data_IF_817257262997
#
_entry.id   IF_817257262997
#
_cell.length_a   1.000
_cell.length_b   1.000
_cell.length_c   1.000
_cell.angle_alpha   90.00
_cell.angle_beta   90.00
_cell.angle_gamma   90.00
#
_symmetry.space_group_name_H-M   'P 1'
#
loop_
_entity.id
_entity.type
_entity.pdbx_description
1 polymer ?
#
# COMPACT_ATOMS: atom_id res chain seq x y z
N UNK A 1 -33.90 -0.92 35.77
CA UNK A 1 -33.97 -1.40 34.31
C UNK A 1 -33.24 -1.55 33.56
N UNK A 2 -32.87 -3.11 33.01
CA UNK A 2 -31.72 -3.58 32.59
C UNK A 2 -32.27 -3.75 30.84
N UNK A 3 -31.34 -2.79 30.28
CA UNK A 3 -31.48 -3.21 28.46
C UNK A 3 -30.87 -4.50 28.28
N UNK A 4 -31.80 -5.12 28.15
CA UNK A 4 -31.29 -6.65 27.43
C UNK A 4 -30.47 -6.56 26.42
N UNK A 5 -29.30 -6.76 26.70
CA UNK A 5 -28.21 -6.90 25.93
C UNK A 5 -28.58 -7.72 24.60
N UNK A 6 -28.59 -7.91 23.40
CA UNK A 6 -29.23 -8.32 22.55
C UNK A 6 -28.32 -9.13 21.73
N UNK A 7 -26.83 -9.19 22.29
CA UNK A 7 -25.67 -9.57 22.33
C UNK A 7 -24.72 -9.88 24.11
N UNK A 8 -24.07 -10.67 24.38
CA UNK A 8 -23.07 -10.57 25.19
C UNK A 8 -21.55 -10.80 24.56
N UNK A 9 -20.94 -10.06 24.85
CA UNK A 9 -19.26 -9.65 24.02
C UNK A 9 -18.39 -10.75 24.77
N UNK A 10 -17.65 -11.64 24.97
CA UNK A 10 -16.82 -11.84 25.93
C UNK A 10 -15.18 -11.08 25.93
N UNK A 11 -14.38 -11.49 26.36
CA UNK A 11 -13.33 -10.84 26.81
C UNK A 11 -12.20 -11.39 25.47
N UNK A 12 -12.83 -12.43 24.28
CA UNK A 12 -11.87 -12.66 23.14
C UNK A 12 -12.88 -12.39 21.86
N UNK A 13 -13.39 -11.44 22.44
CA UNK A 13 -14.21 -10.90 21.17
C UNK A 13 -15.37 -11.09 20.32
N UNK A 14 -15.95 -12.37 21.01
CA UNK A 14 -16.85 -13.43 20.90
C UNK A 14 -18.09 -12.44 21.16
N UNK A 15 -19.03 -12.71 20.26
CA UNK A 15 -20.45 -12.11 20.41
C UNK A 15 -21.11 -13.74 20.39
N UNK A 16 -22.27 -13.45 21.76
CA UNK A 16 -22.72 -14.49 22.13
C UNK A 16 -24.30 -14.39 22.00
N UNK A 17 -25.13 -14.99 21.83
CA UNK A 17 -26.34 -14.81 21.72
C UNK A 17 -27.28 -16.11 21.50
N UNK A 18 -28.36 -16.22 21.77
CA UNK A 18 -29.93 -17.27 21.54
C UNK A 18 -30.42 -16.60 20.43
N UNK A 19 -30.09 -15.60 19.83
CA UNK A 19 -30.89 -14.54 18.66
C UNK A 19 -32.52 -14.84 18.67
N UNK A 20 -32.95 -15.08 20.28
CA UNK A 20 -34.89 -15.06 20.05
C UNK A 20 -34.83 -13.75 19.94
N UNK A 21 -34.21 -12.84 20.43
CA UNK A 21 -34.59 -11.52 20.51
C UNK A 21 -35.48 -10.43 19.21
N UNK A 22 -35.42 -11.35 17.75
CA UNK A 22 -35.84 -10.86 17.16
C UNK A 22 -36.66 -11.64 16.44
N UNK A 23 -37.80 -11.44 15.54
CA UNK A 23 -38.38 -12.67 14.58
C UNK A 23 -37.39 -12.95 13.31
N UNK A 24 -37.54 -14.18 12.63
CA UNK A 24 -36.42 -14.76 11.94
C UNK A 24 -36.22 -16.17 12.12
N UNK A 25 -35.53 -16.74 11.43
CA UNK A 25 -35.01 -17.90 11.32
C UNK A 25 -34.82 -18.76 12.61
N UNK A 26 -33.55 -17.92 13.56
CA UNK A 26 -33.62 -18.60 14.67
C UNK A 26 -34.47 -18.43 15.70
N UNK A 27 -35.47 -17.50 15.68
CA UNK A 27 -36.75 -18.50 16.60
C UNK A 27 -37.67 -19.06 16.24
N UNK A 28 -37.86 -19.34 14.42
CA UNK A 28 -38.61 -20.54 13.96
C UNK A 28 -37.76 -21.66 14.18
N UNK A 29 -36.60 -21.70 13.90
CA UNK A 29 -36.03 -23.30 14.08
C UNK A 29 -36.18 -23.25 15.84
N UNK A 30 -36.22 -22.42 16.96
CA UNK A 30 -35.75 -22.80 18.20
C UNK A 30 -37.90 -23.29 18.58
N UNK A 31 -38.87 -22.26 17.96
CA UNK A 31 -40.54 -22.95 17.77
C UNK A 31 -40.41 -24.41 17.56
N UNK A 32 -39.95 -24.66 16.43
CA UNK A 32 -39.53 -26.13 15.87
C UNK A 32 -39.05 -27.06 16.70
N UNK A 33 -37.98 -26.84 16.98
CA UNK A 33 -37.31 -27.81 17.96
C UNK A 33 -38.09 -28.19 19.28
N UNK A 34 -38.54 -26.35 19.57
CA UNK A 34 -39.55 -27.13 21.01
C UNK A 34 -40.95 -28.08 20.80
N UNK A 35 -41.52 -28.25 19.37
CA UNK A 35 -42.32 -29.27 18.80
C UNK A 35 -41.48 -30.68 18.81
N UNK A 36 -40.51 -30.83 18.52
CA UNK A 36 -39.70 -32.28 18.85
C UNK A 36 -39.10 -32.95 19.93
N UNK A 37 -39.28 -31.92 21.67
CA UNK A 37 -38.63 -31.64 22.62
C UNK A 37 -37.92 -31.71 23.47
N UNK A 38 -36.79 -30.55 22.49
CA UNK A 38 -35.85 -29.95 22.75
C UNK A 38 -36.42 -28.88 23.67
N UNK A 39 -35.25 -28.78 25.17
CA UNK A 39 -35.10 -28.01 26.30
C UNK A 39 -34.57 -26.61 26.50
N UNK A 40 -34.06 -26.43 25.40
CA UNK A 40 -32.88 -25.00 25.53
C UNK A 40 -32.60 -25.04 24.15
N UNK A 41 -32.75 -23.36 24.21
CA UNK A 41 -31.96 -22.96 22.30
C UNK A 41 -31.03 -23.17 22.04
N UNK A 42 -31.00 -23.23 20.75
CA UNK A 42 -29.20 -23.27 19.81
C UNK A 42 -28.56 -21.81 20.70
N UNK A 43 -27.51 -22.39 21.27
CA UNK A 43 -26.51 -21.34 21.42
C UNK A 43 -26.23 -20.93 19.72
N UNK A 44 -25.81 -19.66 19.82
CA UNK A 44 -24.63 -18.72 18.75
C UNK A 44 -23.88 -17.94 19.19
N UNK A 45 -22.77 -18.41 18.32
CA UNK A 45 -21.42 -17.60 18.99
C UNK A 45 -20.73 -16.93 17.89
N UNK A 46 -20.49 -15.97 17.72
CA UNK A 46 -19.80 -15.10 16.40
C UNK A 46 -18.75 -14.18 16.68
N UNK A 47 -17.82 -14.29 15.76
CA UNK A 47 -16.65 -13.75 15.65
C UNK A 47 -16.81 -12.45 14.78
N UNK A 48 -15.88 -11.37 14.86
CA UNK A 48 -16.26 -10.93 13.82
C UNK A 48 -14.54 -10.58 13.52
N UNK A 49 -13.60 -10.07 12.47
CA UNK A 49 -12.71 -9.95 11.75
C UNK A 49 -12.34 -9.56 10.37
N UNK A 50 -11.56 -8.57 9.86
CA UNK A 50 -10.72 -8.36 8.81
C UNK A 50 -10.12 -9.24 7.82
N UNK A 51 -10.69 -9.49 6.74
CA UNK A 51 -9.74 -10.08 5.88
C UNK A 51 -9.67 -9.36 5.00
N UNK A 52 -8.04 -8.59 4.16
CA UNK A 52 -7.49 -8.12 3.38
C UNK A 52 -8.56 -6.76 3.35
N UNK A 53 -8.82 -6.02 4.11
CA UNK A 53 -10.00 -4.93 4.23
C UNK A 53 -10.83 -4.94 4.32
N UNK A 54 -11.87 -6.41 3.85
CA UNK A 54 -13.08 -6.71 3.72
C UNK A 54 -13.86 -7.27 5.25
N UNK A 55 -14.55 -6.42 5.79
CA UNK A 55 -15.46 -6.84 6.75
C UNK A 55 -16.08 -8.48 7.05
N UNK A 56 -15.20 -9.11 7.44
CA UNK A 56 -16.16 -10.57 7.60
C UNK A 56 -16.02 -11.33 9.22
N UNK A 57 -17.39 -12.32 9.29
CA UNK A 57 -17.51 -12.67 10.58
C UNK A 57 -18.02 -14.25 10.23
N UNK A 58 -17.51 -14.58 10.97
CA UNK A 58 -17.56 -16.12 11.55
C UNK A 58 -18.80 -16.44 12.72
N UNK A 59 -19.83 -17.19 12.05
CA UNK A 59 -20.98 -17.89 13.37
C UNK A 59 -20.37 -19.34 13.40
N UNK A 60 -20.61 -19.66 14.68
CA UNK A 60 -21.25 -21.24 15.20
C UNK A 60 -22.26 -21.16 15.63
N UNK A 61 -22.89 -22.03 15.31
CA UNK A 61 -24.15 -22.67 16.22
C UNK A 61 -24.24 -24.18 16.03
N UNK A 62 -24.56 -24.33 17.26
CA UNK A 62 -24.75 -25.97 17.78
C UNK A 62 -26.80 -26.26 18.06
N UNK A 63 -27.11 -27.20 17.49
CA UNK A 63 -28.19 -27.45 18.20
C UNK A 63 -27.76 -28.96 18.71
N UNK A 64 -28.11 -29.01 20.19
CA UNK A 64 -27.21 -30.16 20.93
C UNK A 64 -28.16 -31.10 20.90
N UNK A 65 -27.78 -32.45 21.13
CA UNK A 65 -28.28 -33.71 20.81
C UNK A 65 -29.70 -34.08 21.75
N UNK A 66 -30.51 -34.75 20.78
CA UNK A 66 -32.08 -35.09 21.59
C UNK A 66 -31.53 -35.31 22.81
N UNK A 67 -32.67 -34.75 24.14
CA UNK A 67 -32.64 -35.35 25.20
C UNK A 67 -33.19 -36.64 25.93
N UNK A 68 -33.89 -37.28 24.69
CA UNK A 68 -34.27 -39.02 24.89
C UNK A 68 -34.40 -39.32 23.64
N UNK A 69 -33.73 -39.26 22.53
CA UNK A 69 -33.56 -39.69 21.07
C UNK A 69 -32.39 -40.01 20.47
N UNK A 70 -31.48 -41.31 21.41
CA UNK A 70 -30.07 -40.78 21.20
C UNK A 70 -29.74 -41.35 19.95
N UNK A 71 -30.30 -41.16 18.97
CA UNK A 71 -29.87 -41.17 17.27
C UNK A 71 -29.97 -40.43 16.58
N UNK A 72 -30.38 -38.87 17.37
CA UNK A 72 -30.40 -37.72 17.07
C UNK A 72 -29.44 -37.22 17.63
N UNK A 73 -28.52 -37.02 17.13
CA UNK A 73 -27.15 -36.50 16.83
C UNK A 73 -27.14 -34.46 17.26
N UNK A 74 -26.12 -34.44 17.95
CA UNK A 74 -25.88 -32.66 17.59
C UNK A 74 -25.80 -32.24 16.04
N UNK A 75 -26.33 -30.97 15.83
CA UNK A 75 -26.31 -30.55 14.36
C UNK A 75 -25.31 -28.97 14.95
N UNK A 76 -23.91 -28.70 14.31
CA UNK A 76 -22.94 -28.20 14.07
C UNK A 76 -23.12 -27.20 13.22
N UNK A 77 -23.49 -25.97 12.90
CA UNK A 77 -23.37 -25.24 12.11
C UNK A 77 -21.93 -24.56 11.96
N UNK A 78 -21.40 -24.04 11.22
CA UNK A 78 -20.41 -22.74 10.44
C UNK A 78 -20.07 -22.24 9.70
N UNK A 79 -21.30 -20.94 9.69
CA UNK A 79 -21.35 -19.91 8.47
C UNK A 79 -20.28 -18.99 8.50
N UNK A 80 -19.44 -17.90 7.44
CA UNK A 80 -18.66 -17.22 7.25
C UNK A 80 -19.54 -16.07 6.30
N UNK A 81 -19.80 -14.67 6.66
CA UNK A 81 -20.87 -13.90 6.15
C UNK A 81 -20.02 -12.42 6.80
N UNK A 82 -20.58 -11.33 6.52
CA UNK A 82 -20.18 -10.26 6.01
C UNK A 82 -20.77 -9.11 7.87
N UNK A 83 -21.64 -9.85 8.52
CA UNK A 83 -22.41 -8.98 9.25
C UNK A 83 -23.32 -10.45 10.06
N UNK A 84 -22.49 -10.14 11.79
CA UNK A 84 -23.59 -11.13 12.65
C UNK A 84 -24.89 -10.99 12.36
N UNK A 85 -25.64 -10.69 12.25
CA UNK A 85 -27.04 -10.68 12.25
C UNK A 85 -27.43 -11.23 11.02
N UNK A 86 -27.00 -11.17 9.74
CA UNK A 86 -27.28 -11.69 9.09
C UNK A 86 -26.74 -13.25 9.01
N UNK A 87 -25.56 -13.44 9.18
CA UNK A 87 -24.77 -14.81 9.37
C UNK A 87 -25.40 -15.48 10.42
N UNK A 88 -26.27 -14.78 11.43
CA UNK A 88 -26.76 -15.63 12.47
C UNK A 88 -28.32 -16.26 11.74
N UNK A 89 -29.05 -15.62 11.17
CA UNK A 89 -30.35 -16.23 10.43
C UNK A 89 -29.79 -17.01 9.49
N UNK A 90 -28.38 -16.94 8.44
CA UNK A 90 -28.05 -18.31 7.67
C UNK A 90 -27.75 -19.01 8.32
N UNK A 91 -26.92 -19.21 9.43
CA UNK A 91 -26.73 -20.38 10.52
C UNK A 91 -27.88 -20.77 10.96
N UNK A 92 -28.92 -20.28 11.17
CA UNK A 92 -30.19 -20.94 11.77
C UNK A 92 -31.44 -21.67 10.62
N UNK A 93 -30.90 -21.01 9.59
CA UNK A 93 -31.26 -21.60 8.15
C UNK A 93 -31.12 -22.71 7.60
N UNK A 94 -29.41 -22.94 8.05
CA UNK A 94 -28.57 -24.08 7.31
C UNK A 94 -29.15 -25.14 8.74
N UNK A 95 -29.08 -25.02 9.59
CA UNK A 95 -29.17 -26.17 10.69
C UNK A 95 -31.08 -26.57 10.26
N UNK A 96 -31.65 -25.63 9.61
CA UNK A 96 -33.34 -25.97 9.69
C UNK A 96 -33.17 -26.86 8.36
N UNK A 97 -32.44 -26.68 7.23
CA UNK A 97 -32.16 -27.08 6.43
C UNK A 97 -31.70 -28.81 7.07
N UNK A 98 -30.27 -29.17 7.38
CA UNK A 98 -29.88 -30.22 8.06
C UNK A 98 -30.96 -31.07 8.89
N UNK A 99 -31.92 -30.02 10.14
CA UNK A 99 -32.69 -30.91 10.96
C UNK A 99 -33.49 -31.62 10.20
N UNK A 100 -34.03 -31.08 8.89
CA UNK A 100 -35.39 -31.90 7.83
C UNK A 100 -34.56 -32.67 6.98
N UNK A 101 -33.66 -32.60 7.04
CA UNK A 101 -32.92 -34.01 5.63
C UNK A 101 -32.50 -35.17 6.79
N UNK A 102 -32.01 -34.34 7.77
CA UNK A 102 -32.00 -35.88 9.19
C UNK A 102 -33.16 -36.59 9.70
N UNK A 103 -34.21 -35.81 9.67
CA UNK A 103 -35.24 -36.53 9.89
C UNK A 103 -36.50 -35.96 9.41
N UNK A 104 -36.52 -36.85 7.70
CA UNK A 104 -37.20 -36.18 7.23
C UNK A 104 -38.82 -36.90 7.06
N UNK A 105 -39.18 -38.05 7.83
CA UNK A 105 -40.71 -38.49 8.14
C UNK A 105 -41.16 -37.58 9.64
N UNK A 106 -40.28 -37.42 11.10
CA UNK A 106 -40.50 -36.87 11.90
C UNK A 106 -41.28 -35.11 11.26
N UNK A 107 -40.32 -34.57 10.43
CA UNK A 107 -40.76 -33.60 10.05
C UNK A 107 -42.04 -33.49 9.20
N UNK A 108 -42.36 -34.00 8.27
CA UNK A 108 -43.29 -34.55 7.62
C UNK A 108 -44.87 -34.47 8.49
N UNK A 109 -45.46 -33.54 8.56
CA UNK A 109 -46.50 -33.40 9.09
C UNK A 109 -46.73 -32.37 10.29
N UNK A 110 -45.48 -31.28 10.08
CA UNK A 110 -45.15 -30.49 10.53
C UNK A 110 -44.53 -29.10 9.85
N UNK A 111 -44.85 -28.01 10.67
CA UNK A 111 -44.80 -26.83 9.50
C UNK A 111 -43.08 -26.43 9.38
N UNK A 112 -42.26 -27.15 9.79
CA UNK A 112 -40.77 -27.10 9.66
C UNK A 112 -40.58 -28.02 8.44
N UNK A 113 -41.32 -28.89 8.22
CA UNK A 113 -41.23 -30.07 6.89
C UNK A 113 -41.54 -29.39 5.65
N UNK A 114 -42.60 -28.07 5.91
CA UNK A 114 -42.47 -27.18 4.82
C UNK A 114 -41.52 -26.80 4.58
N UNK A 115 -41.20 -26.55 4.95
CA UNK A 115 -39.39 -25.64 4.63
C UNK A 115 -38.56 -25.99 3.15
N UNK A 116 -38.24 -24.92 2.62
CA UNK A 116 -37.69 -25.31 1.22
C UNK A 116 -36.73 -26.47 1.32
N UNK A 117 -36.40 -26.98 0.71
CA UNK A 117 -35.38 -27.60 0.35
C UNK A 117 -34.46 -27.00 -0.85
N UNK A 118 -33.04 -27.04 -0.73
CA UNK A 118 -32.09 -26.45 -1.38
C UNK A 118 -32.52 -27.03 -2.97
N UNK A 119 -32.84 -28.10 -3.34
CA UNK A 119 -33.36 -28.33 -4.45
C UNK A 119 -34.88 -28.38 -4.71
N UNK A 120 -35.40 -27.93 -5.35
CA UNK A 120 -37.06 -28.10 -5.71
C UNK A 120 -37.14 -29.30 -6.07
N UNK A 121 -36.53 -30.11 -6.57
CA UNK A 121 -36.54 -31.15 -6.98
C UNK A 121 -36.30 -32.92 -5.73
N UNK A 122 -35.97 -32.29 -5.01
CA UNK A 122 -36.03 -33.18 -3.91
C UNK A 122 -37.09 -34.04 -3.38
N UNK A 123 -36.79 -35.35 -3.57
CA UNK A 123 -37.92 -36.55 -3.72
C UNK A 123 -38.78 -36.32 -1.86
N UNK A 124 -37.22 -36.37 -1.22
CA UNK A 124 -37.55 -36.16 0.12
C UNK A 124 -38.64 -34.67 0.55
N UNK A 125 -38.11 -33.70 -0.03
CA UNK A 125 -38.81 -32.66 0.08
C UNK A 125 -40.35 -32.75 -0.17
N UNK A 126 -40.22 -33.01 -1.74
CA UNK A 126 -41.99 -33.68 -2.03
C UNK A 126 -42.58 -34.70 -1.44
N UNK A 127 -41.71 -35.41 -0.78
CA UNK A 127 -42.72 -36.89 0.02
C UNK A 127 -43.32 -35.56 0.96
N UNK A 128 -42.62 -34.82 2.31
CA UNK A 128 -42.61 -33.30 3.37
C UNK A 128 -44.01 -32.95 2.98
N UNK A 129 -44.29 -32.32 1.77
CA UNK A 129 -44.88 -31.12 1.29
C UNK A 129 -46.24 -32.20 0.69
N UNK A 130 -46.33 -33.37 0.04
CA UNK A 130 -47.21 -34.32 -0.08
C UNK A 130 -47.58 -34.98 1.22
N UNK A 131 -47.04 -35.32 1.78
CA UNK A 131 -47.44 -35.36 3.89
C UNK A 131 -48.63 -34.58 4.11
N UNK A 132 -48.13 -33.19 3.76
CA UNK A 132 -49.26 -32.20 4.55
C UNK A 132 -50.65 -32.33 3.52
N UNK A 133 -50.91 -32.76 3.07
CA UNK A 133 -52.57 -32.91 2.59
C UNK A 133 -52.97 -33.43 3.96
N UNK A 134 -52.89 -34.02 4.81
CA UNK A 134 -53.11 -34.61 5.83
C UNK A 134 -52.95 -33.62 7.04
N UNK A 135 -52.49 -32.34 7.05
CA UNK A 135 -51.83 -31.62 8.19
C UNK A 135 -53.49 -30.38 8.22
N UNK A 136 -53.63 -30.35 6.51
CA UNK A 136 -55.04 -29.49 6.59
C UNK A 136 -56.06 -29.60 7.26
N UNK A 137 -56.58 -30.73 7.91
CA UNK A 137 -57.15 -31.10 8.95
C UNK A 137 -57.41 -29.74 10.06
N UNK A 138 -57.15 -30.29 11.90
CA UNK A 138 -57.13 -29.63 12.68
C UNK A 138 -56.10 -28.65 13.06
N UNK A 139 -55.46 -28.51 12.14
CA UNK A 139 -53.70 -27.37 12.42
C UNK A 139 -53.87 -26.90 11.38
N UNK A 140 -54.94 -26.97 10.15
CA UNK A 140 -54.15 -25.79 9.34
C UNK A 140 -53.91 -24.77 9.16
N UNK A 141 -54.73 -23.57 10.42
CA UNK A 141 -54.31 -22.24 10.43
C UNK A 141 -53.18 -22.33 11.30
N UNK A 142 -52.78 -22.91 11.86
CA UNK A 142 -51.41 -22.85 12.66
C UNK A 142 -50.43 -23.26 11.46
N UNK A 143 -50.26 -24.57 11.32
CA UNK A 143 -49.52 -24.57 9.70
C UNK A 143 -49.46 -23.90 8.82
N UNK A 144 -50.61 -22.38 8.14
CA UNK A 144 -50.62 -21.66 7.75
C UNK A 144 -49.78 -20.63 8.00
N UNK A 145 -50.32 -20.07 9.47
CA UNK A 145 -49.29 -19.02 10.20
C UNK A 145 -47.98 -19.66 10.16
N UNK A 146 -47.56 -20.18 10.47
CA UNK A 146 -45.96 -20.37 10.50
C UNK A 146 -45.38 -20.45 9.18
N UNK A 147 -45.98 -21.09 8.33
CA UNK A 147 -45.20 -21.38 7.06
C UNK A 147 -45.66 -19.72 6.32
N UNK A 148 -46.50 -19.01 6.80
CA UNK A 148 -45.93 -17.36 6.46
C UNK A 148 -45.04 -16.72 7.11
N UNK A 149 -44.78 -17.39 8.21
CA UNK A 149 -43.70 -16.50 9.20
C UNK A 149 -42.40 -16.90 8.59
N UNK A 150 -42.02 -18.38 8.09
CA UNK A 150 -40.91 -19.02 7.19
C UNK A 150 -40.68 -18.29 6.21
N UNK A 151 -41.76 -18.09 4.89
CA UNK A 151 -42.00 -16.89 4.33
C UNK A 151 -41.45 -15.76 4.58
N UNK A 152 -42.17 -14.93 5.05
CA UNK A 152 -41.31 -14.03 6.01
C UNK A 152 -40.01 -13.69 6.56
N UNK A 153 -39.51 -14.43 6.77
CA UNK A 153 -37.98 -14.74 7.05
C UNK A 153 -37.30 -14.73 6.48
N UNK A 154 -37.69 -15.85 4.89
CA UNK A 154 -37.09 -16.09 3.68
C UNK A 154 -36.31 -14.66 3.01
N UNK A 155 -38.00 -14.05 2.70
CA UNK A 155 -38.09 -12.46 2.03
C UNK A 155 -36.91 -11.94 2.96
N UNK A 156 -37.13 -11.31 4.32
CA UNK A 156 -36.05 -10.28 5.13
C UNK A 156 -34.83 -11.01 4.76
N UNK A 157 -34.48 -12.10 4.78
CA UNK A 157 -33.38 -12.55 4.69
C UNK A 157 -32.54 -12.26 3.60
N UNK A 158 -33.33 -12.64 2.21
CA UNK A 158 -32.54 -12.20 1.03
C UNK A 158 -32.43 -10.40 0.64
N UNK A 159 -33.45 -9.98 1.54
CA UNK A 159 -33.27 -8.22 1.36
C UNK A 159 -31.90 -7.85 2.16
N UNK A 160 -31.34 -8.45 3.17
CA UNK A 160 -30.44 -8.59 4.05
C UNK A 160 -29.17 -9.44 3.09
N UNK A 161 -28.99 -10.00 2.55
CA UNK A 161 -27.98 -10.41 1.44
C UNK A 161 -27.78 -9.70 0.43
N UNK A 162 -28.86 -9.03 -0.31
CA UNK A 162 -28.94 -7.97 -1.04
C UNK A 162 -28.16 -6.61 -0.80
N UNK A 163 -28.50 -6.24 0.65
CA UNK A 163 -28.11 -5.29 1.01
C UNK A 163 -26.06 -5.58 1.45
N UNK A 164 -25.95 -6.74 1.65
CA UNK A 164 -24.95 -7.16 2.14
C UNK A 164 -23.88 -7.36 0.96
N UNK A 165 -24.49 -7.71 -0.66
CA UNK A 165 -23.93 -7.63 -2.01
C UNK A 165 -23.64 -6.08 -2.23
N UNK A 166 -24.17 -5.49 -2.59
CA UNK A 166 -24.35 -4.36 -2.68
C UNK A 166 -23.15 -3.38 -1.62
N UNK A 167 -22.97 -3.91 -0.11
CA UNK A 167 -22.27 -3.23 0.27
C UNK A 167 -20.51 -3.52 -0.04
N UNK A 168 -20.38 -5.08 -0.31
CA UNK A 168 -19.18 -5.72 -0.39
C UNK A 168 -18.75 -5.19 -2.10
N UNK A 169 -20.19 -4.63 -2.55
CA UNK A 169 -19.52 -4.28 -4.44
C UNK A 169 -18.79 -2.89 -4.49
N UNK A 170 -19.37 -2.02 -3.44
CA UNK A 170 -18.88 -0.72 -3.17
C UNK A 170 -17.41 -0.87 -2.53
N UNK A 171 -17.09 -1.97 -1.84
CA UNK A 171 -15.66 -2.15 -1.47
C UNK A 171 -14.91 -2.66 -2.21
N UNK A 172 -15.31 -3.47 -3.03
CA UNK A 172 -14.72 -4.42 -4.37
C UNK A 172 -14.17 -3.28 -5.16
N UNK A 173 -15.35 -2.33 -5.56
CA UNK A 173 -15.53 -1.12 -6.99
C UNK A 173 -14.51 0.21 -6.46
N UNK A 174 -14.22 0.20 -4.88
CA UNK A 174 -13.02 1.49 -3.99
C UNK A 174 -12.07 0.46 -4.35
N UNK A 175 -11.47 -0.31 -4.23
CA UNK A 175 -10.68 -0.99 -4.55
C UNK A 175 -10.02 -1.17 -6.02
N UNK A 176 -10.99 -1.44 -6.56
CA UNK A 176 -10.53 -1.36 -8.12
C UNK A 176 -9.97 -0.11 -8.57
N UNK A 177 -10.80 0.76 -7.99
CA UNK A 177 -10.79 2.27 -8.48
C UNK A 177 -9.13 2.65 -7.84
N UNK A 178 -8.84 2.18 -6.54
CA UNK A 178 -7.61 2.76 -6.07
C UNK A 178 -6.51 1.90 -7.01
N UNK A 179 -6.71 0.78 -7.00
CA UNK A 179 -5.38 0.07 -7.74
C UNK A 179 -5.01 0.71 -9.62
N UNK A 180 -6.57 1.13 -9.85
CA UNK A 180 -6.57 1.91 -10.82
C UNK A 180 -5.79 3.05 -11.14
N UNK A 181 -5.85 3.69 -10.01
CA UNK A 181 -4.89 5.00 -10.25
C UNK A 181 -3.51 4.74 -9.73
N UNK A 182 -3.21 3.46 -9.06
CA UNK A 182 -1.87 3.38 -8.85
C UNK A 182 -1.59 3.00 -9.81
N UNK A 183 -1.70 2.46 -10.79
CA UNK A 183 -1.10 1.60 -12.20
C UNK A 183 -1.06 2.53 -13.16
N UNK A 184 -1.96 3.82 -13.09
CA UNK A 184 -1.74 4.69 -13.65
C UNK A 184 -0.68 5.50 -13.08
N UNK A 185 -0.23 5.84 -11.85
CA UNK A 185 0.88 6.30 -11.18
C UNK A 185 2.21 5.45 -11.89
N UNK A 186 2.10 4.37 -12.07
CA UNK A 186 3.36 3.56 -12.34
C UNK A 186 3.71 3.34 -13.87
N UNK A 187 2.73 3.70 -14.58
CA UNK A 187 3.21 4.12 -16.20
C UNK A 187 3.47 5.37 -16.10
N UNK A 188 3.07 6.35 -15.49
CA UNK A 188 3.66 7.95 -15.43
C UNK A 188 5.57 7.49 -15.07
N UNK A 189 5.38 6.92 -14.26
CA UNK A 189 6.73 6.97 -13.69
C UNK A 189 7.83 6.06 -14.54
N UNK A 190 7.18 5.28 -15.12
CA UNK A 190 7.98 4.30 -15.66
C UNK A 190 8.54 5.14 -17.07
N UNK A 191 7.29 5.81 -17.27
CA UNK A 191 7.53 7.12 -18.67
C UNK A 191 8.69 8.23 -18.45
N UNK A 192 8.91 8.51 -17.15
CA UNK A 192 10.03 9.09 -16.75
C UNK A 192 11.03 8.42 -16.20
N UNK A 193 10.81 7.36 -16.07
CA UNK A 193 12.47 6.72 -15.98
C UNK A 193 12.63 6.91 -17.73
N UNK A 194 12.74 6.24 -18.49
CA UNK A 194 12.15 6.17 -19.56
C UNK A 194 13.14 7.25 -20.65
N UNK A 195 12.34 8.23 -19.95
CA UNK A 195 12.94 9.65 -20.62
C UNK A 195 14.50 10.30 -20.31
N UNK A 196 14.19 9.65 -18.57
CA UNK A 196 15.95 9.79 -18.30
C UNK A 196 16.98 8.93 -18.53
N UNK A 197 16.45 8.16 -19.00
CA UNK A 197 17.54 6.78 -19.15
C UNK A 197 18.29 6.97 -20.65
N UNK A 198 17.33 7.82 -21.87
CA UNK A 198 17.56 8.33 -22.92
C UNK A 198 18.44 8.95 -22.56
N UNK A 199 18.37 10.75 -21.42
CA UNK A 199 19.05 11.78 -21.45
C UNK A 199 20.49 11.53 -20.78
N UNK A 200 20.85 10.50 -20.11
CA UNK A 200 22.12 9.57 -19.51
C UNK A 200 22.44 9.23 -20.62
N UNK A 201 22.11 8.16 -21.32
CA UNK A 201 22.49 7.41 -22.62
C UNK A 201 23.41 9.10 -23.82
N UNK A 202 22.83 9.83 -24.07
CA UNK A 202 22.99 10.71 -24.45
C UNK A 202 24.13 11.82 -23.70
N UNK A 203 24.50 11.89 -22.35
CA UNK A 203 25.14 12.14 -21.92
C UNK A 203 26.38 11.23 -21.85
N UNK A 204 26.33 10.49 -21.59
CA UNK A 204 27.31 9.03 -21.60
C UNK A 204 28.30 9.22 -23.02
N UNK A 205 27.47 9.94 -24.07
CA UNK A 205 27.69 9.65 -25.35
C UNK A 205 28.88 11.08 -25.60
N UNK A 206 28.38 12.02 -25.00
CA UNK A 206 28.84 13.10 -24.44
C UNK A 206 30.28 13.34 -23.79
N UNK A 207 30.33 12.55 -23.00
CA UNK A 207 31.41 12.82 -22.03
C UNK A 207 32.54 11.48 -22.86
N UNK A 208 32.31 10.86 -23.17
CA UNK A 208 33.32 9.58 -23.81
C UNK A 208 33.61 10.72 -24.97
N UNK A 209 33.14 11.44 -25.69
CA UNK A 209 33.42 12.08 -27.02
C UNK A 209 34.58 13.42 -26.62
N UNK A 210 34.54 13.56 -24.93
CA UNK A 210 35.21 14.82 -24.78
C UNK A 210 36.64 14.08 -23.99
N UNK A 211 36.42 13.12 -23.33
CA UNK A 211 37.55 12.10 -23.18
C UNK A 211 38.32 11.88 -23.89
N UNK A 212 37.64 11.41 -25.16
CA UNK A 212 38.97 11.26 -26.49
C UNK A 212 39.48 12.54 -27.02
N UNK A 213 38.73 13.78 -27.02
CA UNK A 213 39.46 14.72 -26.78
C UNK A 213 40.49 15.32 -25.59
N UNK A 214 40.36 15.12 -24.60
CA UNK A 214 41.25 15.46 -23.60
C UNK A 214 42.76 14.44 -23.71
N UNK A 215 42.64 12.86 -24.13
CA UNK A 215 43.77 12.17 -24.50
C UNK A 215 44.52 12.95 -25.87
N UNK A 216 43.93 13.25 -26.69
CA UNK A 216 44.14 13.87 -27.74
C UNK A 216 44.96 15.31 -27.08
N UNK A 217 44.73 16.04 -26.41
CA UNK A 217 45.20 17.57 -26.12
C UNK A 217 46.72 17.38 -25.62
N UNK A 218 46.45 15.92 -24.23
CA UNK A 218 47.72 15.36 -23.26
C UNK A 218 48.45 14.86 -24.01
N UNK A 219 48.19 14.61 -25.40
CA UNK A 219 49.44 13.74 -26.24
C UNK A 219 49.79 15.00 -26.84
N UNK A 220 49.26 16.36 -26.99
CA UNK A 220 50.07 17.17 -27.80
C UNK A 220 50.66 17.79 -26.92
N UNK A 221 50.42 18.34 -25.34
CA UNK A 221 51.27 18.83 -24.32
C UNK A 221 52.25 18.01 -23.98
N UNK A 222 52.32 16.87 -24.07
CA UNK A 222 53.71 15.81 -24.12
C UNK A 222 54.38 16.16 -25.01
N UNK A 223 53.85 16.24 -26.39
CA UNK A 223 54.63 16.61 -27.55
C UNK A 223 55.65 18.04 -27.02
N UNK A 224 54.74 19.04 -26.72
CA UNK A 224 55.14 20.27 -26.69
C UNK A 224 55.91 20.43 -25.64
N UNK A 225 56.28 19.68 -24.43
CA UNK A 225 57.31 19.69 -23.32
C UNK A 225 58.04 19.20 -24.08
N UNK A 226 58.43 17.97 -24.66
CA UNK A 226 59.34 17.47 -24.92
C UNK A 226 60.58 18.41 -26.28
N UNK A 227 59.46 19.42 -26.79
CA UNK A 227 60.42 20.14 -27.68
C UNK A 227 60.46 21.54 -26.85
N UNK A 228 59.88 21.77 -25.42
CA UNK A 228 60.65 22.86 -24.71
C UNK A 228 61.70 22.52 -23.66
N UNK A 229 61.78 21.25 -23.43
CA UNK A 229 62.96 20.97 -22.44
C UNK A 229 64.17 20.54 -23.77
N UNK A 230 64.03 20.04 -24.91
CA UNK A 230 65.19 20.56 -25.94
C UNK A 230 65.86 21.79 -26.41
N UNK A 231 64.77 22.82 -26.58
CA UNK A 231 64.95 24.29 -26.29
C UNK A 231 65.48 24.56 -25.23
N UNK A 232 65.54 24.24 -23.79
CA UNK A 232 66.29 25.03 -23.01
C UNK A 232 67.17 24.39 -22.50
N UNK A 233 67.29 22.97 -23.04
CA UNK A 233 68.97 22.58 -23.34
C UNK A 233 70.20 23.01 -24.11
N UNK A 234 69.68 23.88 -25.52
CA UNK A 234 69.77 24.17 -26.09
C UNK A 234 70.32 26.08 -25.61
N UNK A 235 69.37 26.20 -24.85
CA UNK A 235 69.71 27.89 -24.64
C UNK A 235 70.82 27.54 -24.00
N UNK A 236 70.70 26.79 -22.46
CA UNK A 236 71.64 26.12 -21.60
C UNK A 236 73.46 26.21 -22.24
N UNK A 237 73.46 25.07 -23.42
CA UNK A 237 74.67 25.52 -23.84
C UNK A 237 75.04 26.30 -24.09
N UNK A 238 74.08 27.52 -25.21
CA UNK A 238 74.43 28.65 -25.81
C UNK A 238 74.66 29.85 -24.55
N UNK A 239 74.11 29.85 -23.22
CA UNK A 239 74.38 30.57 -22.26
C UNK A 239 76.10 29.93 -21.46
N UNK A 240 76.49 28.57 -21.58
CA UNK A 240 77.70 28.26 -21.34
C UNK A 240 78.71 28.99 -22.08
N UNK A 241 78.61 28.59 -23.41
CA UNK A 241 79.36 29.09 -24.90
C UNK A 241 79.79 30.83 -24.63
N UNK A 242 78.47 31.36 -24.22
CA UNK A 242 78.62 33.19 -24.48
C UNK A 242 79.23 33.39 -22.53
N UNK A 243 79.08 32.65 -21.68
CA UNK A 243 80.09 32.97 -20.59
C UNK A 243 81.56 32.78 -20.70
N UNK A 244 82.07 31.71 -21.44
CA UNK A 244 83.50 31.02 -21.58
C UNK A 244 84.14 32.55 -22.42
N UNK A 245 83.23 32.87 -23.76
CA UNK A 245 83.39 33.85 -24.61
C UNK A 245 83.84 35.36 -24.15
N UNK A 246 82.87 35.56 -22.84
CA UNK A 246 83.23 36.63 -21.82
C UNK A 246 83.99 36.71 -21.02
N UNK A 247 84.11 35.53 -20.57
CA UNK A 247 85.62 35.17 -19.91
C UNK A 247 87.13 35.58 -20.76
N UNK A 248 86.97 34.86 -21.90
CA UNK A 248 87.76 35.17 -22.93
C UNK A 248 88.27 36.65 -23.22
N UNK A 249 87.45 37.63 -22.97
CA UNK A 249 87.59 38.92 -23.50
C UNK A 249 88.19 39.51 -22.27
N UNK A 250 87.62 38.92 -21.01
CA UNK A 250 87.56 39.69 -19.58
C UNK A 250 89.76 39.57 -19.49
N UNK A 251 90.35 38.26 -19.84
CA UNK A 251 91.10 37.47 -19.63
C UNK A 251 92.15 38.39 -20.84
N UNK A 252 91.82 39.13 -21.91
CA UNK A 252 92.50 39.91 -22.52
C UNK A 252 92.49 41.19 -22.12
N UNK A 253 91.27 41.70 -21.68
CA UNK A 253 91.80 42.82 -20.54
C UNK A 253 92.71 42.53 -19.73
N UNK A 254 92.82 41.95 -19.20
CA UNK A 254 93.82 41.80 -18.17
C UNK A 254 95.12 41.83 -18.15
N UNK A 255 95.57 42.53 -18.94
CA UNK A 255 97.52 42.78 -19.46
C UNK A 255 97.26 44.37 -18.74
N UNK A 256 98.48 44.36 -17.73
CA UNK A 256 98.86 45.41 -17.25
C UNK A 256 99.35 46.66 -17.96
N UNK A 257 98.49 47.93 -17.43
CA UNK A 257 98.90 49.14 -18.00
C UNK A 257 98.21 50.55 -17.63
N UNK A 258 97.83 50.45 -15.77
CA UNK A 258 97.62 52.06 -15.50
C UNK A 258 98.48 53.33 -16.24
N UNK A 259 98.00 54.10 -15.02
CA UNK A 259 96.47 54.80 -14.87
C UNK A 259 96.43 56.34 -15.37
N UNK A 260 95.71 57.16 -14.77
CA UNK A 260 95.04 58.20 -13.95
C UNK A 260 93.45 58.84 -14.62
N UNK A 261 92.65 58.29 -13.68
CA UNK A 261 91.76 59.73 -12.45
C UNK A 261 91.55 61.04 -13.27
N UNK A 262 89.99 61.17 -13.30
CA UNK A 262 89.81 61.92 -12.88
C UNK A 262 88.19 62.06 -12.09
N UNK A 263 87.99 62.48 -10.61
CA UNK A 263 86.84 62.42 -10.42
C UNK A 263 85.74 63.23 -10.85
N UNK A 264 84.42 63.06 -10.79
CA UNK A 264 83.49 64.10 -10.19
C UNK A 264 82.13 63.79 -9.84
N UNK A 265 81.63 64.00 -8.34
CA UNK A 265 80.61 63.31 -7.33
C UNK A 265 79.50 63.61 -8.11
N UNK A 266 78.29 63.09 -7.27
CA UNK A 266 77.14 63.82 -7.14
C UNK A 266 76.28 61.99 -7.29
N UNK A 267 75.60 61.85 -6.20
CA UNK A 267 74.86 61.71 -4.90
C UNK A 267 73.24 61.47 -6.03
N UNK A 268 72.87 59.90 -5.19
CA UNK A 268 72.01 59.61 -4.26
C UNK A 268 71.45 58.91 -4.36
N UNK A 269 70.74 58.18 -3.63
CA UNK A 269 69.87 56.42 -3.56
C UNK A 269 68.79 57.03 -3.65
N UNK A 270 68.18 56.34 -4.78
CA UNK A 270 65.88 55.81 -4.15
C UNK A 270 65.88 54.94 -5.10
N UNK A 271 65.71 53.83 -4.43
CA UNK A 271 64.58 52.74 -4.60
C UNK A 271 63.27 53.36 -4.75
N UNK A 272 62.37 53.42 -5.01
CA UNK A 272 61.92 52.05 -5.64
C UNK A 272 60.95 51.60 -6.85
N UNK A 273 60.42 50.57 -6.93
CA UNK A 273 59.28 50.24 -7.23
C UNK A 273 58.93 49.14 -8.48
N UNK A 274 58.42 47.73 -7.89
CA UNK A 274 57.43 46.74 -8.79
C UNK A 274 56.55 47.50 -9.52
N UNK A 275 56.69 46.90 -10.72
CA UNK A 275 55.56 47.23 -11.97
C UNK A 275 54.06 45.92 -11.87
N UNK A 276 53.13 46.51 -11.33
CA UNK A 276 52.26 45.90 -11.09
C UNK A 276 51.67 45.78 -12.48
N UNK A 277 51.27 44.77 -12.97
CA UNK A 277 50.91 44.58 -14.59
C UNK A 277 49.00 44.60 -14.15
N UNK A 278 48.80 45.16 -14.48
CA UNK A 278 47.23 45.50 -14.67
C UNK A 278 46.77 45.01 -16.17
N UNK A 279 46.30 43.85 -16.06
CA UNK A 279 45.59 43.43 -17.32
C UNK A 279 44.05 42.36 -16.97
N UNK A 280 43.14 42.89 -16.50
CA UNK A 280 41.63 42.30 -16.47
C UNK A 280 40.45 42.95 -17.40
N UNK A 281 40.06 42.47 -17.76
CA UNK A 281 38.75 42.20 -18.31
C UNK A 281 38.88 41.10 -19.30
N UNK A 282 37.58 40.29 -19.39
CA UNK A 282 36.65 40.52 -19.08
C UNK A 282 35.84 39.27 -18.29
N UNK A 283 34.62 39.63 -17.74
CA UNK A 283 33.90 38.54 -17.86
C UNK A 283 33.41 37.08 -18.83
N UNK A 284 33.30 35.90 -17.78
CA UNK A 284 31.93 35.11 -17.94
C UNK A 284 31.97 33.95 -17.63
N UNK A 285 30.71 33.30 -16.47
CA UNK A 285 29.76 32.31 -16.10
C UNK A 285 30.60 30.99 -15.28
N UNK A 286 30.00 30.96 -14.19
CA UNK A 286 28.90 30.18 -13.94
C UNK A 286 29.22 28.62 -13.80
N UNK A 287 29.20 28.06 -12.64
CA UNK A 287 28.24 27.98 -11.53
C UNK A 287 28.37 26.85 -10.68
N UNK A 288 27.17 26.13 -9.93
CA UNK A 288 27.23 26.18 -8.02
C UNK A 288 27.79 25.05 -8.11
N UNK A 289 27.65 24.71 -6.68
CA UNK A 289 28.01 23.45 -5.87
C UNK A 289 27.22 23.87 -4.31
N UNK A 290 25.95 23.02 -3.77
CA UNK A 290 25.55 22.45 -2.62
C UNK A 290 25.45 23.42 -1.65
N UNK A 291 24.08 23.75 -1.38
CA UNK A 291 23.15 23.89 0.47
C UNK A 291 23.99 22.81 1.37
N UNK A 292 23.44 23.57 2.34
CA UNK A 292 22.13 22.88 3.25
C UNK A 292 21.75 23.98 4.15
N UNK A 293 20.47 23.72 4.22
CA UNK A 293 19.38 24.10 5.14
C UNK A 293 19.46 24.97 6.12
N UNK A 294 18.71 25.94 6.31
CA UNK A 294 17.87 26.69 7.18
C UNK A 294 16.41 27.22 6.85
N UNK A 295 15.71 26.47 7.67
CA UNK A 295 14.54 26.96 8.12
C UNK A 295 13.98 28.54 8.16
N UNK A 296 12.90 28.43 8.16
CA UNK A 296 11.79 29.27 9.40
C UNK A 296 11.67 30.88 8.72
N UNK A 297 10.29 31.10 8.43
CA UNK A 297 9.70 32.22 8.65
C UNK A 297 8.25 32.19 8.72
N UNK A 298 7.96 32.20 10.62
CA UNK A 298 6.66 32.16 11.09
C UNK A 298 5.41 33.18 10.79
N UNK A 299 4.38 32.59 11.26
CA UNK A 299 3.56 33.59 11.57
C UNK A 299 2.53 34.63 10.28
N UNK A 300 1.74 34.31 9.66
CA UNK A 300 0.27 35.16 10.16
C UNK A 300 -0.71 34.28 10.16
N UNK A 301 -1.95 34.02 11.04
CA UNK A 301 -3.07 33.52 11.70
C UNK A 301 -4.15 34.25 10.52
N UNK A 302 -5.12 33.37 10.40
CA UNK A 302 -6.60 33.80 9.94
C UNK A 302 -7.46 32.77 10.24
N UNK A 303 -8.03 32.82 11.96
CA UNK A 303 -9.32 31.94 12.35
C UNK A 303 -10.19 32.48 11.54
N UNK A 304 -11.84 31.45 11.30
CA UNK A 304 -12.56 31.92 10.68
C UNK A 304 -13.07 30.54 10.56
N UNK A 305 -13.94 30.39 11.47
CA UNK A 305 -15.11 29.34 12.25
C UNK A 305 -16.33 29.43 11.25
N UNK A 306 -17.34 28.75 11.44
CA UNK A 306 -19.01 28.83 11.37
C UNK A 306 -19.43 28.96 10.12
N UNK A 307 -20.57 28.45 9.46
CA UNK A 307 -21.55 27.48 9.75
C UNK A 307 -22.01 26.91 8.74
N UNK A 308 -23.03 25.56 9.44
CA UNK A 308 -24.22 25.08 9.14
C UNK A 308 -24.78 25.46 7.84
N UNK A 309 -25.38 24.68 6.61
CA UNK A 309 -26.68 24.42 6.15
C UNK A 309 -27.07 22.96 5.59
#
# INVERSE_FOLDING_TARGET
>A
MAEFLRFFWDSAGHAHTNALHWEGFPRLLWESLQMFGYTKPPPYDGVEYDEEGVPCCRVKMTVPPHPTLSLWQSIEVNVIGHRLADTFEAAAMEAIHIFCDQHPEEVAGHPIGLFPAMDSRDPEWTFRVTYCDHLLGSLAGETLRTAVRFMNAQYRYQALQQHGIYRLTNIAQGYRNQVGRQNTQIEEFQATVTTKEEVITQREETIQHREEQIVESDALITQHDIVIDFLQEQVHELNLNLGQAIDHINMLHEQPGQPVIDELEGEEEEDPKEVEGVSEIDSEHGDPILSPYHSSSESQSSVGNLDDL
#
